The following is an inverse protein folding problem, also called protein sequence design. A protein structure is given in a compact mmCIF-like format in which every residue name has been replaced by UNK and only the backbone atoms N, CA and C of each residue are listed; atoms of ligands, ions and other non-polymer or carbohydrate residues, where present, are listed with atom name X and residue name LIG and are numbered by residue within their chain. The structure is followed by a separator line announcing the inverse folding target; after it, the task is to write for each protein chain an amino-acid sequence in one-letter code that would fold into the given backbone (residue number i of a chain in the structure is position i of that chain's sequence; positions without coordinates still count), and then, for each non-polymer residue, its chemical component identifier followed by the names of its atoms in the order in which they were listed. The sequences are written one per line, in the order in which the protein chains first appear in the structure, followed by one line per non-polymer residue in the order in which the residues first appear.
data_IF_205744838587
#
_entry.id   IF_205744838587
#
_cell.length_a   1.000
_cell.length_b   1.000
_cell.length_c   1.000
_cell.angle_alpha   90.00
_cell.angle_beta   90.00
_cell.angle_gamma   90.00
#
_symmetry.space_group_name_H-M   'P 1'
#
loop_
_entity.id
_entity.type
_entity.pdbx_description
1 polymer ?
#
# COMPACT_ATOMS: atom_id res chain seq x y z
N UNK A 1 40.56 -1.30 -7.04
CA UNK A 1 39.21 -2.20 -7.65
C UNK A 1 38.25 -1.44 -6.44
N UNK A 2 37.90 -1.30 -5.42
CA UNK A 2 37.58 -1.28 -4.57
C UNK A 2 35.61 -1.32 -4.74
N UNK A 3 35.20 -0.35 -5.87
CA UNK A 3 33.97 0.48 -6.44
C UNK A 3 33.45 -1.26 -6.54
N UNK A 4 33.63 -2.23 -7.31
CA UNK A 4 32.99 -2.77 -7.77
C UNK A 4 32.46 -3.76 -6.18
N UNK A 5 33.27 -4.39 -5.81
CA UNK A 5 33.32 -5.13 -4.54
C UNK A 5 32.07 -4.42 -3.69
N UNK A 6 31.78 -3.54 -3.65
CA UNK A 6 30.81 -2.29 -2.71
C UNK A 6 29.28 -2.80 -3.43
N UNK A 7 29.38 -2.52 -4.70
CA UNK A 7 28.31 -2.67 -5.20
C UNK A 7 27.80 -4.02 -5.16
N UNK A 8 28.56 -5.52 -5.97
CA UNK A 8 28.36 -6.62 -5.30
C UNK A 8 27.57 -6.99 -3.61
N UNK A 9 28.45 -6.61 -3.29
CA UNK A 9 28.15 -6.65 -1.86
C UNK A 9 26.72 -6.50 -1.27
N UNK A 10 26.71 -5.37 -1.60
CA UNK A 10 25.70 -4.36 -1.30
C UNK A 10 24.13 -4.71 -2.44
N UNK A 11 24.61 -5.43 -3.43
CA UNK A 11 23.63 -6.47 -4.29
C UNK A 11 23.32 -7.32 -3.52
N UNK A 12 24.40 -8.32 -2.93
CA UNK A 12 23.81 -9.34 -2.19
C UNK A 12 23.56 -9.35 -1.10
N UNK A 13 23.69 -8.56 -0.08
CA UNK A 13 22.88 -8.15 1.18
C UNK A 13 21.50 -7.54 0.68
N UNK A 14 21.16 -6.95 -0.01
CA UNK A 14 20.16 -6.82 -0.42
C UNK A 14 19.34 -8.17 -0.97
N UNK A 15 19.50 -9.12 -1.96
CA UNK A 15 18.94 -10.21 -1.97
C UNK A 15 18.40 -10.91 -1.19
N UNK A 16 19.33 -11.38 0.05
CA UNK A 16 19.22 -11.41 1.13
C UNK A 16 17.67 -11.35 2.11
N UNK A 17 17.65 -9.75 2.31
CA UNK A 17 16.92 -9.26 3.08
C UNK A 17 15.50 -9.25 2.38
N UNK A 18 15.73 -9.52 0.86
CA UNK A 18 14.19 -9.48 0.12
C UNK A 18 13.72 -11.39 0.88
N UNK A 19 14.75 -12.47 0.76
CA UNK A 19 14.69 -13.31 1.35
C UNK A 19 13.48 -13.41 2.86
N UNK A 20 14.17 -12.79 3.54
CA UNK A 20 13.64 -12.74 4.66
C UNK A 20 12.73 -11.60 5.27
N UNK A 21 12.23 -10.84 3.92
CA UNK A 21 11.12 -9.58 4.09
C UNK A 21 10.05 -11.13 3.19
N UNK A 22 10.59 -11.68 2.85
CA UNK A 22 9.27 -12.59 1.95
C UNK A 22 8.63 -13.27 3.02
N UNK A 23 10.27 -14.45 3.70
CA UNK A 23 9.21 -15.43 4.96
C UNK A 23 8.56 -14.60 5.96
N UNK A 24 8.99 -13.23 6.68
CA UNK A 24 8.52 -12.46 7.21
C UNK A 24 7.06 -11.98 7.46
N UNK A 25 6.86 -11.23 5.68
CA UNK A 25 5.44 -11.18 5.52
C UNK A 25 4.34 -12.03 5.19
N UNK A 26 4.84 -13.22 4.61
CA UNK A 26 4.48 -14.91 4.70
C UNK A 26 3.89 -15.25 5.99
N UNK A 27 4.62 -15.42 6.74
CA UNK A 27 4.47 -15.32 8.37
C UNK A 27 2.85 -14.77 8.73
N UNK A 28 3.55 -13.44 8.78
CA UNK A 28 2.59 -11.97 9.14
C UNK A 28 1.37 -12.49 8.75
N UNK A 29 0.97 -13.08 7.40
CA UNK A 29 -0.19 -13.32 6.81
C UNK A 29 -0.84 -14.71 7.75
N UNK A 30 0.00 -15.55 8.09
CA UNK A 30 -0.28 -16.43 8.65
C UNK A 30 -0.89 -16.70 9.93
N UNK A 31 -0.15 -15.95 10.90
CA UNK A 31 -0.47 -15.40 12.39
C UNK A 31 -1.64 -14.38 12.72
N UNK A 32 -1.77 -13.66 11.34
CA UNK A 32 -2.74 -12.93 11.57
C UNK A 32 -4.42 -13.36 11.38
N UNK A 33 -5.08 -12.78 12.62
CA UNK A 33 -6.40 -13.82 12.20
C UNK A 33 -6.99 -13.52 10.79
N UNK A 34 -7.50 -14.51 9.54
CA UNK A 34 -7.76 -14.65 9.17
C UNK A 34 -9.50 -13.84 9.42
N UNK A 35 -9.90 -13.01 8.83
CA UNK A 35 -10.67 -12.60 8.74
C UNK A 35 -11.76 -13.34 7.49
N UNK A 36 -12.68 -14.54 8.17
CA UNK A 36 -13.33 -15.75 6.91
C UNK A 36 -13.84 -14.85 5.87
N UNK A 37 -12.47 -15.31 4.78
CA UNK A 37 -12.98 -14.64 3.92
C UNK A 37 -14.27 -15.36 3.24
N UNK A 38 -15.44 -14.15 3.25
CA UNK A 38 -16.49 -14.54 2.57
C UNK A 38 -16.91 -13.74 1.41
N UNK A 39 -15.64 -13.79 0.54
CA UNK A 39 -15.77 -13.01 -0.80
C UNK A 39 -15.49 -14.32 -1.50
N UNK A 40 -16.75 -15.73 -2.16
CA UNK A 40 -16.89 -15.89 -2.97
C UNK A 40 -18.26 -15.18 -3.39
N UNK A 41 -17.40 -14.61 -5.12
CA UNK A 41 -18.40 -14.04 -6.22
C UNK A 41 -17.89 -13.06 -6.54
N UNK A 42 -16.27 -13.03 -6.59
CA UNK A 42 -16.46 -11.64 -8.01
C UNK A 42 -16.22 -12.19 -9.52
N UNK A 43 -17.34 -12.40 -9.93
CA UNK A 43 -17.49 -12.76 -11.39
C UNK A 43 -16.73 -11.88 -12.46
N UNK A 44 -15.62 -12.67 -12.74
CA UNK A 44 -14.84 -12.74 -13.87
C UNK A 44 -16.26 -11.94 -15.35
N UNK A 45 -16.09 -11.26 -15.78
CA UNK A 45 -16.53 -10.30 -17.10
C UNK A 45 -15.27 -9.65 -17.89
N UNK A 46 -14.54 -10.76 -18.58
CA UNK A 46 -13.68 -10.26 -19.64
C UNK A 46 -14.08 -9.05 -21.11
N UNK A 47 -13.12 -8.84 -21.36
CA UNK A 47 -12.95 -8.42 -23.02
C UNK A 47 -13.25 -6.99 -23.38
N UNK A 48 -12.90 -6.06 -24.51
CA UNK A 48 -11.12 -5.33 -24.64
C UNK A 48 -11.48 -4.39 -25.31
N UNK A 49 -10.91 -3.78 -25.73
CA UNK A 49 -10.46 -3.26 -27.11
C UNK A 49 -10.60 -1.08 -27.01
N UNK A 50 -9.25 -0.86 -27.37
CA UNK A 50 -8.73 -0.13 -28.37
C UNK A 50 -8.90 1.84 -28.63
N UNK A 51 -8.10 2.67 -27.43
CA UNK A 51 -7.19 3.22 -28.57
C UNK A 51 -7.59 4.87 -29.22
N UNK A 52 -6.92 5.98 -29.59
CA UNK A 52 -6.37 6.62 -28.86
C UNK A 52 -6.75 7.98 -29.58
N UNK A 53 -6.53 9.50 -28.94
CA UNK A 53 -6.44 10.58 -29.69
C UNK A 53 -6.04 11.52 -29.44
N UNK A 54 -4.95 12.38 -28.02
CA UNK A 54 -4.24 13.50 -28.87
C UNK A 54 -4.91 14.96 -29.36
N UNK A 55 -4.07 15.98 -28.12
CA UNK A 55 -3.48 17.41 -28.89
C UNK A 55 -4.31 18.24 -28.02
N UNK A 56 -3.08 18.62 -27.05
CA UNK A 56 -3.32 20.33 -26.31
C UNK A 56 -4.25 21.29 -26.54
N UNK A 57 -3.70 22.31 -25.44
CA UNK A 57 -4.54 23.17 -24.89
C UNK A 57 -4.74 24.04 -25.72
N UNK A 58 -5.51 25.25 -25.51
CA UNK A 58 -5.43 26.53 -26.00
C UNK A 58 -6.53 27.15 -25.38
N UNK A 59 -6.22 28.38 -24.80
CA UNK A 59 -6.85 29.91 -24.25
C UNK A 59 -7.85 30.40 -24.95
N UNK A 60 -9.05 31.16 -24.25
CA UNK A 60 -9.84 31.82 -24.66
C UNK A 60 -11.03 32.12 -23.59
N UNK A 61 -10.84 33.98 -23.13
CA UNK A 61 -11.92 34.08 -22.02
C UNK A 61 -13.30 35.06 -23.09
N UNK A 62 -14.35 35.53 -22.87
CA UNK A 62 -15.51 35.19 -21.96
C UNK A 62 -16.66 35.62 -22.29
N UNK A 63 -17.95 35.04 -22.00
CA UNK A 63 -19.03 35.95 -21.97
C UNK A 63 -19.90 35.64 -21.00
N UNK A 64 -20.64 36.76 -20.41
CA UNK A 64 -21.38 36.97 -19.35
C UNK A 64 -23.04 36.64 -20.04
N UNK A 65 -23.74 35.84 -19.20
CA UNK A 65 -25.31 36.00 -19.38
C UNK A 65 -25.75 35.74 -17.86
N UNK A 66 -26.62 37.15 -17.25
CA UNK A 66 -27.76 36.69 -16.85
C UNK A 66 -29.08 36.21 -17.00
N UNK A 67 -29.16 35.38 -15.64
CA UNK A 67 -30.99 35.67 -15.91
C UNK A 67 -30.78 34.59 -14.60
N UNK A 68 -32.10 35.54 -13.35
CA UNK A 68 -32.35 34.38 -12.33
C UNK A 68 -33.62 33.05 -12.69
N UNK A 69 -33.74 32.31 -11.61
CA UNK A 69 -34.91 31.38 -11.07
C UNK A 69 -34.49 31.32 -9.57
N UNK A 70 -35.43 32.01 -8.64
CA UNK A 70 -35.52 31.23 -7.36
C UNK A 70 -36.67 30.38 -7.26
N UNK A 71 -35.88 28.69 -6.47
CA UNK A 71 -37.13 27.80 -5.97
C UNK A 71 -36.49 27.34 -4.96
N UNK A 72 -37.56 27.68 -4.41
CA UNK A 72 -38.19 27.45 -2.83
C UNK A 72 -38.18 25.99 -2.51
N UNK A 73 -37.69 25.41 -1.53
CA UNK A 73 -38.03 24.73 -0.27
C UNK A 73 -38.91 23.42 -0.89
N UNK A 74 -38.09 22.01 -0.51
CA UNK A 74 -38.73 21.49 0.31
C UNK A 74 -37.51 20.30 0.75
N UNK A 75 -36.91 20.23 1.89
CA UNK A 75 -35.97 19.49 2.88
C UNK A 75 -37.02 17.74 2.28
N UNK A 76 -36.25 16.87 1.49
CA UNK A 76 -36.73 15.62 1.65
C UNK A 76 -35.18 14.63 2.35
N UNK A 77 -34.62 14.59 3.22
CA UNK A 77 -33.66 13.94 4.00
C UNK A 77 -34.32 12.56 3.88
N UNK A 78 -33.76 11.76 2.79
CA UNK A 78 -34.04 10.37 3.29
C UNK A 78 -32.39 9.87 3.58
N UNK A 79 -32.70 9.34 5.31
CA UNK A 79 -32.03 8.70 6.24
C UNK A 79 -32.66 7.10 5.87
N UNK A 80 -32.10 6.36 5.36
CA UNK A 80 -32.51 5.19 4.89
C UNK A 80 -31.01 4.17 5.08
N UNK A 81 -30.70 3.51 6.11
CA UNK A 81 -31.07 2.90 6.90
C UNK A 81 -30.94 2.03 7.98
N UNK A 82 -31.19 2.10 9.16
CA UNK A 82 -30.77 1.54 10.48
C UNK A 82 -31.68 0.70 10.31
N UNK A 83 -31.68 -0.58 9.57
CA UNK A 83 -32.92 -1.66 9.33
C UNK A 83 -32.12 -2.55 10.31
N UNK A 84 -32.37 -2.91 11.97
CA UNK A 84 -32.57 -4.12 12.41
C UNK A 84 -33.25 -5.35 11.36
N UNK A 85 -32.34 -5.56 10.93
CA UNK A 85 -32.54 -7.34 10.15
C UNK A 85 -31.91 -8.21 11.16
N UNK A 86 -32.79 -8.20 12.10
CA UNK A 86 -32.56 -9.45 13.12
C UNK A 86 -33.52 -10.37 12.62
N UNK A 87 -32.72 -11.37 11.46
CA UNK A 87 -32.40 -13.09 10.82
C UNK A 87 -31.66 -13.35 10.40
N UNK A 88 -30.64 -14.02 10.90
CA UNK A 88 -29.70 -15.21 10.23
C UNK A 88 -28.89 -14.84 9.76
N UNK A 89 -28.14 -14.38 9.51
CA UNK A 89 -26.58 -14.37 9.03
C UNK A 89 -25.90 -14.92 10.62
N UNK A 90 -25.40 -16.27 10.42
CA UNK A 90 -24.86 -16.87 11.65
C UNK A 90 -22.90 -15.47 11.93
N UNK A 91 -23.53 -14.71 12.83
CA UNK A 91 -22.14 -13.58 13.19
C UNK A 91 -21.12 -14.98 13.41
N UNK A 92 -20.34 -15.12 12.79
CA UNK A 92 -18.82 -15.80 13.10
C UNK A 92 -18.37 -15.10 13.85
N UNK A 93 -18.29 -15.02 15.34
CA UNK A 93 -17.92 -14.49 15.83
C UNK A 93 -16.61 -14.73 15.95
N UNK A 94 -16.07 -13.12 15.32
CA UNK A 94 -14.45 -12.43 15.12
C UNK A 94 -14.16 -12.81 16.43
N UNK A 95 -13.23 -14.29 16.29
CA UNK A 95 -12.69 -14.75 17.32
C UNK A 95 -12.15 -13.57 17.44
N UNK A 96 -11.87 -13.28 18.41
CA UNK A 96 -10.70 -11.91 19.33
C UNK A 96 -9.53 -12.28 19.52
N UNK A 97 -8.61 -11.99 18.75
CA UNK A 97 -7.39 -12.54 18.53
C UNK A 97 -6.58 -12.47 20.09
N UNK A 98 -6.22 -14.06 20.88
CA UNK A 98 -5.88 -13.63 21.99
C UNK A 98 -4.61 -12.49 22.15
N UNK A 99 -4.40 -11.67 23.34
CA UNK A 99 -3.54 -11.10 23.47
C UNK A 99 -1.72 -11.91 23.36
N UNK A 100 -1.80 -12.88 23.27
CA UNK A 100 -0.16 -13.66 22.46
C UNK A 100 -0.22 -13.41 21.53
N UNK A 101 -1.25 -13.89 20.67
CA UNK A 101 -1.08 -13.92 18.92
C UNK A 101 -0.65 -12.02 18.84
N UNK A 102 -1.31 -11.62 19.68
CA UNK A 102 -1.53 -9.88 19.70
C UNK A 102 -0.11 -9.28 19.18
N UNK A 103 0.31 -9.66 20.34
CA UNK A 103 2.01 -9.44 20.80
C UNK A 103 3.11 -10.54 19.51
N UNK A 104 2.78 -10.84 19.24
CA UNK A 104 3.61 -11.60 17.89
C UNK A 104 3.21 -11.35 16.71
N UNK A 105 1.86 -10.92 16.66
CA UNK A 105 2.22 -10.11 15.31
C UNK A 105 2.72 -8.92 15.37
N UNK A 106 2.45 -7.74 16.43
CA UNK A 106 3.56 -6.72 16.87
C UNK A 106 4.98 -6.75 16.72
N UNK A 107 5.23 -8.02 17.21
CA UNK A 107 7.01 -8.32 17.15
C UNK A 107 7.51 -8.40 15.93
N UNK A 108 6.43 -9.18 15.06
CA UNK A 108 6.54 -9.67 13.83
C UNK A 108 6.65 -8.54 12.81
N UNK A 109 5.97 -7.34 12.73
CA UNK A 109 5.62 -6.39 11.94
C UNK A 109 7.08 -5.61 12.58
N UNK A 110 7.52 -5.64 13.84
CA UNK A 110 9.01 -5.07 14.08
C UNK A 110 9.88 -5.30 13.25
N UNK A 111 10.21 -6.72 13.29
CA UNK A 111 11.15 -7.54 12.82
C UNK A 111 11.14 -6.87 11.14
N UNK A 112 10.09 -7.35 10.42
CA UNK A 112 9.58 -6.37 9.35
C UNK A 112 10.11 -5.35 8.69
N UNK A 113 9.68 -4.51 10.23
CA UNK A 113 10.26 -3.15 9.79
C UNK A 113 11.66 -2.83 9.51
N UNK A 114 12.17 -3.49 10.60
CA UNK A 114 14.00 -3.35 10.67
C UNK A 114 14.69 -4.06 9.51
N UNK A 115 14.05 -5.17 9.02
CA UNK A 115 14.45 -5.65 7.73
C UNK A 115 14.26 -4.48 6.63
N UNK A 116 13.25 -3.81 6.50
CA UNK A 116 12.85 -2.66 5.19
C UNK A 116 13.74 -1.58 5.59
N UNK A 117 14.03 -1.27 6.58
CA UNK A 117 15.52 -0.02 6.99
C UNK A 117 16.45 -0.75 6.46
N UNK A 118 16.71 -1.74 6.80
CA UNK A 118 18.31 -2.59 6.36
C UNK A 118 18.82 -2.88 4.58
N UNK A 119 16.86 -2.97 4.18
CA UNK A 119 16.76 -3.23 2.59
C UNK A 119 17.35 -1.30 2.17
N UNK A 120 16.21 -0.62 2.64
CA UNK A 120 17.39 0.78 2.29
C UNK A 120 18.41 1.20 2.36
N UNK A 121 18.62 1.04 3.44
CA UNK A 121 20.18 0.78 3.12
C UNK A 121 20.53 0.37 2.48
N UNK A 122 21.07 -0.61 2.22
CA UNK A 122 21.55 -1.67 1.14
C UNK A 122 21.24 -0.84 -0.27
N UNK A 123 20.21 -0.30 -0.72
CA UNK A 123 19.38 0.16 -1.84
C UNK A 123 20.53 1.89 -1.81
N UNK A 124 20.56 2.03 -0.87
CA UNK A 124 21.00 3.62 -0.65
C UNK A 124 23.08 3.22 -0.80
N UNK A 125 22.84 2.48 -0.35
CA UNK A 125 24.87 1.76 -1.00
C UNK A 125 25.24 1.29 -2.09
N UNK A 126 24.34 1.09 -2.93
CA UNK A 126 24.37 0.54 -3.80
C UNK A 126 23.93 2.18 -5.06
N UNK A 127 23.18 3.04 -4.87
CA UNK A 127 23.41 4.04 -5.72
C UNK A 127 24.74 4.99 -5.37
N UNK A 128 25.60 4.80 -3.85
CA UNK A 128 26.27 5.57 -3.76
C UNK A 128 27.52 4.75 -4.68
N UNK A 129 27.33 3.88 -5.21
CA UNK A 129 28.17 2.92 -6.10
C UNK A 129 28.85 3.33 -7.68
N UNK A 130 29.93 3.70 -7.67
CA UNK A 130 30.22 4.16 -9.65
C UNK A 130 29.53 3.35 -10.15
N UNK A 131 29.38 2.28 -10.37
CA UNK A 131 28.42 1.13 -11.46
C UNK A 131 26.99 1.84 -11.57
N UNK A 132 26.28 1.98 -10.66
CA UNK A 132 24.95 2.53 -10.99
C UNK A 132 24.53 3.77 -11.02
N UNK A 133 26.35 4.93 -10.46
CA UNK A 133 25.76 5.97 -10.92
C UNK A 133 25.87 6.14 -12.82
N UNK A 134 26.89 5.49 -13.16
CA UNK A 134 27.61 5.32 -14.56
C UNK A 134 26.09 4.43 -15.98
N UNK A 135 25.17 3.82 -14.93
CA UNK A 135 24.38 3.08 -15.71
C UNK A 135 22.60 3.82 -15.28
N UNK A 136 21.88 4.07 -16.10
CA UNK A 136 20.83 4.69 -15.88
C UNK A 136 19.46 3.83 -15.38
N UNK A 137 19.62 2.88 -16.17
CA UNK A 137 18.82 1.52 -16.42
C UNK A 137 19.02 1.13 -14.44
N UNK A 138 20.34 0.77 -13.90
CA UNK A 138 20.45 0.51 -12.92
C UNK A 138 19.92 1.43 -11.73
N UNK A 139 20.50 2.38 -12.34
CA UNK A 139 19.87 3.38 -11.32
C UNK A 139 18.32 3.54 -11.01
N UNK A 140 17.52 3.85 -12.18
CA UNK A 140 15.80 3.77 -12.28
C UNK A 140 15.86 2.30 -11.58
N UNK A 141 15.84 1.33 -11.26
CA UNK A 141 15.62 0.04 -11.16
C UNK A 141 15.86 -0.31 -9.29
N UNK A 142 17.28 0.25 -9.06
CA UNK A 142 17.50 0.49 -7.74
C UNK A 142 16.80 1.70 -6.92
N UNK A 143 16.45 3.00 -7.28
CA UNK A 143 15.38 3.93 -7.43
C UNK A 143 14.32 3.93 -6.67
N UNK A 144 13.47 2.56 -7.95
CA UNK A 144 12.00 2.19 -7.98
C UNK A 144 11.98 1.29 -6.86
N UNK A 145 12.88 0.55 -6.52
CA UNK A 145 12.87 -0.57 -5.13
C UNK A 145 12.99 0.68 -4.04
N UNK A 146 13.85 1.24 -3.96
CA UNK A 146 13.93 2.60 -2.69
C UNK A 146 12.71 3.02 -2.65
N UNK A 147 11.94 3.27 -3.39
CA UNK A 147 10.46 3.88 -3.09
C UNK A 147 9.40 2.89 -2.35
N UNK A 148 9.36 1.65 -3.07
CA UNK A 148 8.86 0.50 -2.86
C UNK A 148 8.92 0.43 -1.09
N UNK A 149 10.27 0.43 -0.65
CA UNK A 149 10.80 -0.03 0.52
C UNK A 149 10.09 1.62 1.85
N UNK A 150 10.29 2.19 1.01
CA UNK A 150 9.63 3.46 1.54
C UNK A 150 8.49 3.10 1.97
N UNK A 151 7.81 3.33 0.78
CA UNK A 151 6.33 3.37 1.02
C UNK A 151 5.85 1.80 1.86
N UNK A 152 6.40 1.46 2.06
CA UNK A 152 6.42 -0.11 3.10
C UNK A 152 6.30 0.70 4.82
N UNK A 153 7.51 1.22 4.80
CA UNK A 153 8.04 1.86 6.03
C UNK A 153 6.79 2.67 6.42
N UNK A 154 6.64 3.74 5.32
CA UNK A 154 5.12 4.52 5.99
C UNK A 154 4.10 3.96 6.17
N UNK A 155 3.48 2.89 5.43
CA UNK A 155 2.21 2.09 5.71
C UNK A 155 2.06 1.22 7.15
N UNK A 156 4.14 0.76 7.47
CA UNK A 156 3.69 0.20 8.76
C UNK A 156 3.19 1.22 10.10
N UNK A 157 4.16 3.10 9.84
CA UNK A 157 3.76 3.89 10.68
C UNK A 157 2.57 4.04 11.12
N UNK A 158 1.51 4.27 10.40
CA UNK A 158 0.41 4.54 10.17
C UNK A 158 -0.46 3.56 10.89
N UNK A 159 -0.25 2.21 10.96
CA UNK A 159 -0.89 1.02 11.35
C UNK A 159 -0.59 1.23 12.93
N UNK A 160 0.93 1.88 13.33
CA UNK A 160 1.30 1.76 14.55
C UNK A 160 0.83 3.00 15.43
N UNK A 161 0.09 4.01 15.44
CA UNK A 161 -0.20 5.50 15.71
C UNK A 161 -1.69 5.48 15.78
N UNK A 162 -2.45 4.68 15.92
CA UNK A 162 -3.81 4.63 16.42
C UNK A 162 -3.34 4.56 18.54
N UNK A 163 -3.96 6.02 18.30
CA UNK A 163 -4.20 6.29 20.29
C UNK A 163 -5.36 5.33 20.56
N UNK A 164 -4.57 4.35 21.36
CA UNK A 164 -6.24 3.60 22.36
C UNK A 164 -6.46 4.90 22.91
N UNK A 165 -7.83 5.41 22.83
CA UNK A 165 -8.49 6.15 24.12
C UNK A 165 -8.63 5.32 25.35
N UNK A 166 -7.91 5.42 26.46
CA UNK A 166 -8.56 5.36 27.90
C UNK A 166 -9.51 5.38 27.98
#
# INVERSE_FOLDING_TARGET
MPATHNYTFAMQKYLLLQEQHAELSTHLEQIRPRQSSLCSGASITSSPESSPNRAEPSLSYPVSRYSPRKRSRSGQSRCSGWAADRRRGSAVLDTIPDEETLRAISAEEQRLFDVNESIKRALTEMLNCDIVRADSSIRMWTQTRLMEAEKELRSGRRRRSSPCRE
#
